data_IF_760317779841
#
_entry.id   IF_760317779841
#
_cell.length_a   1.000
_cell.length_b   1.000
_cell.length_c   1.000
_cell.angle_alpha   90.00
_cell.angle_beta   90.00
_cell.angle_gamma   90.00
#
_symmetry.space_group_name_H-M   'P 1'
#
loop_
_entity.id
_entity.type
_entity.pdbx_description
1 polymer ?
#
# COMPACT_ATOMS: atom_id res chain seq x y z
N UNK A 1 -20.10 16.26 32.86
CA UNK A 1 -19.96 14.66 33.85
C UNK A 1 -19.49 13.22 33.01
N UNK A 2 -18.42 12.91 33.01
CA UNK A 2 -17.85 11.99 32.03
C UNK A 2 -17.97 10.98 33.33
N UNK A 3 -17.71 9.94 33.12
CA UNK A 3 -17.24 8.85 33.74
C UNK A 3 -16.08 8.66 34.21
N UNK A 4 -16.01 8.81 35.45
CA UNK A 4 -14.28 8.59 36.35
C UNK A 4 -13.95 7.39 36.21
N UNK A 5 -12.78 7.28 35.90
CA UNK A 5 -12.32 5.85 35.60
C UNK A 5 -11.11 6.06 37.06
N UNK A 6 -11.64 5.76 38.23
CA UNK A 6 -11.03 5.72 39.81
C UNK A 6 -10.44 4.13 39.57
N UNK A 7 -9.22 4.43 39.98
CA UNK A 7 -8.90 2.97 40.13
C UNK A 7 -8.35 2.75 42.15
N UNK A 8 -8.68 2.35 43.08
CA UNK A 8 -8.94 2.24 44.26
C UNK A 8 -7.95 1.03 44.60
N UNK A 9 -6.70 1.67 45.60
CA UNK A 9 -5.74 0.82 46.60
C UNK A 9 -6.24 -0.13 47.34
N UNK A 10 -5.84 -1.16 47.18
CA UNK A 10 -6.42 -2.14 47.95
C UNK A 10 -5.85 -2.04 49.45
N UNK A 11 -4.79 -1.70 49.63
CA UNK A 11 -4.45 -1.44 50.85
C UNK A 11 -4.43 -0.59 52.52
N UNK A 12 -4.91 0.28 51.50
CA UNK A 12 -5.68 1.68 52.31
C UNK A 12 -6.85 2.29 51.72
N UNK A 13 -7.49 1.56 50.88
CA UNK A 13 -8.84 2.27 50.21
C UNK A 13 -8.81 3.24 49.62
N UNK A 14 -7.67 4.38 49.47
CA UNK A 14 -8.02 5.39 48.35
C UNK A 14 -7.88 5.53 47.06
N UNK A 15 -8.76 6.29 46.87
CA UNK A 15 -9.12 6.25 45.34
C UNK A 15 -8.70 7.16 44.38
N UNK A 16 -8.35 7.23 43.53
CA UNK A 16 -7.60 8.12 42.20
C UNK A 16 -7.90 7.86 41.09
N UNK A 17 -7.59 8.79 40.44
CA UNK A 17 -8.10 8.99 39.06
C UNK A 17 -6.66 7.91 38.30
N UNK A 18 -6.96 7.38 37.21
CA UNK A 18 -5.86 6.95 36.06
C UNK A 18 -5.44 8.09 35.98
N UNK A 19 -5.47 9.26 35.65
CA UNK A 19 -5.16 10.14 35.03
C UNK A 19 -3.79 11.07 35.96
N UNK A 20 -3.94 11.02 37.51
CA UNK A 20 -3.43 11.34 38.84
C UNK A 20 -2.52 10.11 38.76
N UNK A 21 -2.47 8.98 38.61
CA UNK A 21 -1.28 7.72 38.78
C UNK A 21 -0.74 7.95 37.71
N UNK A 22 -1.09 8.16 36.14
CA UNK A 22 -0.36 8.11 35.12
C UNK A 22 0.76 9.70 35.24
N UNK A 23 -0.04 10.51 36.26
CA UNK A 23 0.55 11.81 35.84
C UNK A 23 2.17 12.22 37.17
N UNK A 24 1.63 10.36 38.44
CA UNK A 24 2.85 10.29 39.00
C UNK A 24 4.17 9.37 38.31
N UNK A 25 3.33 8.27 37.50
CA UNK A 25 4.14 7.69 37.08
C UNK A 25 4.96 7.81 36.33
N UNK A 26 4.68 8.78 35.51
CA UNK A 26 5.42 9.48 33.89
C UNK A 26 6.32 10.78 34.45
N UNK A 27 7.43 10.76 35.52
CA UNK A 27 8.37 11.68 35.32
C UNK A 27 9.64 11.47 35.32
N UNK A 28 10.04 9.72 34.81
CA UNK A 28 10.75 8.92 34.68
C UNK A 28 11.33 8.71 32.94
N UNK A 29 12.15 8.93 32.62
CA UNK A 29 13.02 9.09 31.15
C UNK A 29 12.51 6.94 30.52
N UNK A 30 12.51 6.13 31.30
CA UNK A 30 12.54 4.86 31.29
C UNK A 30 11.52 3.95 31.15
N UNK A 31 10.55 4.79 32.08
CA UNK A 31 9.12 4.77 32.15
C UNK A 31 8.22 5.07 30.41
N UNK A 32 8.67 5.93 30.52
CA UNK A 32 8.61 6.91 28.86
C UNK A 32 8.92 5.81 27.72
N UNK A 33 9.84 5.25 27.73
CA UNK A 33 10.48 4.45 27.19
C UNK A 33 10.16 3.48 26.97
N UNK A 34 9.42 2.52 28.18
CA UNK A 34 8.56 1.38 28.01
C UNK A 34 7.07 1.19 27.59
N UNK A 35 6.36 2.27 27.84
CA UNK A 35 5.12 2.74 27.44
C UNK A 35 5.42 2.94 25.89
N UNK A 36 6.25 3.99 25.18
CA UNK A 36 6.63 3.92 23.74
C UNK A 36 6.83 2.90 22.81
N UNK A 37 7.89 1.83 24.17
CA UNK A 37 7.96 0.35 23.57
C UNK A 37 6.69 -0.74 23.22
N UNK A 38 5.66 -0.60 24.23
CA UNK A 38 4.55 -1.29 24.33
C UNK A 38 3.88 -0.49 23.11
N UNK A 39 3.64 0.36 23.17
CA UNK A 39 2.87 0.95 22.23
C UNK A 39 3.24 0.83 20.42
N UNK A 40 4.55 0.99 20.47
CA UNK A 40 4.68 0.16 19.53
C UNK A 40 4.92 -0.87 18.69
N UNK A 41 4.95 -2.16 19.96
CA UNK A 41 4.70 -3.02 20.07
C UNK A 41 3.52 -3.74 19.40
N UNK A 42 2.45 -2.75 20.19
CA UNK A 42 0.43 -3.09 20.12
C UNK A 42 0.36 -2.64 18.68
N UNK A 43 0.68 -1.08 18.27
CA UNK A 43 -0.45 -0.58 16.72
C UNK A 43 1.17 -0.68 15.76
N UNK A 44 0.23 -1.07 14.74
CA UNK A 44 0.91 -1.05 13.86
C UNK A 44 1.78 0.65 12.95
N UNK A 45 1.26 1.26 13.20
CA UNK A 45 1.99 2.36 12.97
C UNK A 45 2.33 3.13 14.73
N UNK A 46 2.47 2.65 15.47
CA UNK A 46 2.50 2.83 17.35
C UNK A 46 4.56 3.94 16.71
N UNK A 47 5.31 4.00 16.23
CA UNK A 47 6.41 4.32 16.38
C UNK A 47 6.27 5.65 15.66
N UNK A 48 5.32 5.99 14.41
CA UNK A 48 5.32 6.12 13.50
C UNK A 48 4.46 7.93 14.56
N UNK A 49 3.23 7.23 14.85
CA UNK A 49 2.45 7.94 16.02
C UNK A 49 2.98 8.87 16.95
N UNK A 50 3.74 8.20 17.47
CA UNK A 50 4.92 9.17 18.57
C UNK A 50 6.22 9.59 18.30
N UNK A 51 6.46 9.40 17.01
CA UNK A 51 7.15 10.40 16.30
C UNK A 51 6.54 11.80 15.96
N UNK A 52 5.48 11.82 15.52
CA UNK A 52 4.53 12.01 15.27
C UNK A 52 3.67 13.61 16.22
N UNK A 53 3.62 12.76 17.63
CA UNK A 53 3.45 13.25 18.53
C UNK A 53 4.66 14.86 18.69
N UNK A 54 5.52 14.36 18.63
CA UNK A 54 7.16 15.18 19.41
C UNK A 54 6.81 15.85 17.90
N UNK A 55 6.18 16.13 16.89
CA UNK A 55 6.10 17.13 15.91
C UNK A 55 5.17 18.29 16.43
N UNK A 56 4.37 18.63 17.73
CA UNK A 56 3.45 19.21 18.31
C UNK A 56 4.09 19.83 19.37
N UNK A 57 5.18 19.57 19.63
CA UNK A 57 5.94 20.32 20.81
C UNK A 57 6.11 21.73 20.29
N UNK A 58 6.18 22.39 21.56
CA UNK A 58 6.91 23.64 21.54
C UNK A 58 8.53 23.67 21.53
N UNK A 59 8.84 24.29 20.88
CA UNK A 59 10.69 24.32 20.78
C UNK A 59 10.80 24.53 22.13
N UNK A 60 10.55 24.98 23.15
CA UNK A 60 11.09 25.57 24.83
C UNK A 60 10.41 25.05 25.65
N UNK A 61 9.29 24.14 25.47
CA UNK A 61 8.17 23.66 26.64
C UNK A 61 8.08 22.08 26.04
N UNK A 62 7.57 21.51 27.17
CA UNK A 62 7.37 20.02 27.07
C UNK A 62 5.96 20.27 26.37
N UNK A 63 5.28 19.40 25.71
CA UNK A 63 3.70 18.79 24.81
C UNK A 63 2.98 18.60 26.20
N UNK A 64 2.24 19.62 26.03
CA UNK A 64 1.46 19.29 27.63
C UNK A 64 0.09 17.93 27.08
N UNK A 65 0.08 17.12 28.82
CA UNK A 65 -1.09 16.07 28.02
C UNK A 65 -1.97 16.71 27.74
N UNK A 66 -3.04 17.67 28.09
CA UNK A 66 -4.07 18.51 27.44
C UNK A 66 -3.81 17.95 25.87
N UNK A 67 -2.35 18.61 25.64
CA UNK A 67 -2.62 18.58 23.77
C UNK A 67 -2.26 16.94 23.13
N UNK A 68 -1.52 16.00 24.06
CA UNK A 68 -1.39 15.13 23.46
C UNK A 68 -2.73 14.71 23.35
N UNK A 69 -3.55 14.74 24.48
CA UNK A 69 -4.82 14.01 24.00
C UNK A 69 -5.86 14.33 23.09
N UNK A 70 -5.60 15.71 22.70
CA UNK A 70 -6.25 16.33 21.77
C UNK A 70 -5.99 15.66 20.53
N UNK A 71 -4.37 15.55 20.34
CA UNK A 71 -3.98 15.05 19.08
C UNK A 71 -4.51 13.28 18.99
N UNK A 72 -4.02 12.91 20.02
CA UNK A 72 -4.52 11.26 19.92
C UNK A 72 -6.07 11.04 20.03
N UNK A 73 -7.05 12.09 20.26
CA UNK A 73 -8.61 11.60 20.29
C UNK A 73 -8.96 12.02 18.94
N UNK A 74 -8.41 12.75 18.02
CA UNK A 74 -8.83 12.48 16.60
C UNK A 74 -8.09 11.24 16.10
N UNK A 75 -6.94 11.15 16.28
CA UNK A 75 -6.43 9.98 15.13
C UNK A 75 -6.40 8.62 15.80
N UNK A 76 -7.09 8.46 16.52
CA UNK A 76 -6.93 7.07 17.30
C UNK A 76 -8.06 6.02 16.79
N UNK A 77 -9.23 6.86 16.93
CA UNK A 77 -10.25 6.57 16.40
C UNK A 77 -10.46 6.12 15.31
N UNK A 78 -9.56 7.06 13.66
CA UNK A 78 -10.06 7.36 12.67
C UNK A 78 -8.95 5.73 12.02
N UNK A 79 -7.81 5.72 12.82
CA UNK A 79 -6.77 4.77 12.60
C UNK A 79 -7.66 3.12 12.90
N UNK A 80 -8.40 3.06 14.13
CA UNK A 80 -8.76 1.77 14.76
C UNK A 80 -9.77 1.60 13.65
N UNK A 81 -10.40 2.82 13.02
CA UNK A 81 -12.13 2.52 12.30
C UNK A 81 -11.47 2.27 10.89
N UNK A 82 -10.38 1.95 10.27
CA UNK A 82 -9.42 2.12 8.85
C UNK A 82 -10.32 2.96 8.10
N UNK A 83 -10.65 4.10 8.45
CA UNK A 83 -11.56 5.11 7.69
C UNK A 83 -11.28 6.58 8.05
N UNK A 84 -11.29 7.15 7.32
CA UNK A 84 -11.49 8.78 7.54
C UNK A 84 -12.36 9.40 7.15
N UNK A 85 -13.73 10.23 7.94
CA UNK A 85 -14.61 10.93 7.20
C UNK A 85 -14.59 12.24 7.34
N UNK A 86 -14.72 12.93 6.48
CA UNK A 86 -14.06 14.42 6.47
C UNK A 86 -14.69 15.03 4.72
N UNK A 87 -15.62 16.22 4.96
CA UNK A 87 -16.22 16.54 4.49
C UNK A 87 -17.61 16.31 3.78
N UNK A 88 -18.33 15.10 4.63
CA UNK A 88 -18.79 14.36 3.76
C UNK A 88 -19.13 13.12 3.41
N UNK A 89 -17.67 13.04 3.02
CA UNK A 89 -17.14 11.34 2.46
C UNK A 89 -16.27 10.73 3.35
N UNK A 90 -16.13 9.61 3.21
CA UNK A 90 -15.63 8.67 4.27
C UNK A 90 -14.66 8.08 3.23
N UNK A 91 -13.55 7.80 3.57
CA UNK A 91 -12.32 7.24 2.94
C UNK A 91 -11.62 6.22 3.25
N UNK A 92 -11.63 5.04 2.38
CA UNK A 92 -11.12 3.98 3.28
C UNK A 92 -9.79 4.04 3.84
N UNK A 93 -9.14 3.62 4.41
CA UNK A 93 -7.88 4.17 4.90
C UNK A 93 -7.00 2.88 5.43
N UNK A 94 -6.19 1.98 4.85
CA UNK A 94 -5.39 1.26 5.53
C UNK A 94 -4.27 1.83 6.34
N UNK A 95 -3.31 0.53 7.26
CA UNK A 95 -2.39 0.54 8.05
C UNK A 95 -1.47 1.18 7.13
N UNK A 96 -1.40 0.60 5.98
CA UNK A 96 -0.30 1.36 5.38
C UNK A 96 -0.22 2.71 4.63
N UNK A 97 -1.69 2.94 4.49
CA UNK A 97 -1.84 4.28 4.39
C UNK A 97 -1.30 5.19 4.87
N UNK A 98 -1.73 5.11 5.69
CA UNK A 98 -1.68 5.62 7.62
C UNK A 98 0.17 6.06 7.87
N UNK A 99 0.96 4.79 7.41
CA UNK A 99 2.13 4.70 7.44
C UNK A 99 3.07 6.00 6.07
N UNK A 100 2.53 5.47 5.23
CA UNK A 100 2.60 6.38 3.69
C UNK A 100 2.76 8.24 4.53
N UNK A 101 1.67 8.55 5.22
CA UNK A 101 0.90 9.42 5.52
C UNK A 101 1.83 10.14 6.27
N UNK A 102 2.06 9.40 7.94
CA UNK A 102 3.17 9.71 8.36
C UNK A 102 4.44 10.35 7.93
N UNK A 103 4.86 9.37 7.40
CA UNK A 103 6.34 9.55 6.18
C UNK A 103 6.51 10.95 5.37
N UNK A 104 5.10 10.92 4.81
CA UNK A 104 5.36 12.02 3.95
C UNK A 104 5.09 13.33 4.52
N UNK A 105 4.72 13.33 6.08
CA UNK A 105 4.74 14.66 6.80
C UNK A 105 6.47 14.52 7.25
N UNK A 106 6.75 13.85 8.25
CA UNK A 106 8.31 13.61 8.11
C UNK A 106 9.56 14.13 6.85
N UNK A 107 9.00 13.59 5.91
CA UNK A 107 9.69 13.88 5.04
C UNK A 107 9.58 15.56 4.53
N UNK A 108 8.30 16.19 4.51
CA UNK A 108 7.89 17.69 4.58
C UNK A 108 8.63 18.52 5.97
N UNK A 109 8.80 18.05 6.70
CA UNK A 109 9.30 18.67 8.37
C UNK A 109 11.25 18.52 7.49
N UNK A 110 11.71 17.70 7.10
CA UNK A 110 12.94 17.14 7.17
C UNK A 110 13.42 18.42 5.86
N UNK A 111 12.68 18.48 4.90
CA UNK A 111 12.83 19.33 3.87
C UNK A 111 12.68 20.86 4.31
N UNK A 112 12.11 20.97 5.61
CA UNK A 112 11.68 22.54 5.81
C UNK A 112 10.60 23.01 5.09
N UNK A 113 9.51 22.47 4.73
CA UNK A 113 8.56 22.76 3.70
C UNK A 113 7.36 22.42 4.73
N UNK A 114 7.20 22.40 6.18
CA UNK A 114 6.52 22.18 6.83
C UNK A 114 7.03 22.56 8.14
N UNK A 115 6.29 23.45 8.69
CA UNK A 115 6.79 24.19 10.24
C UNK A 115 6.52 23.59 11.53
N UNK A 116 7.19 23.06 12.35
CA UNK A 116 6.75 22.94 13.86
C UNK A 116 6.76 24.24 14.34
N UNK A 117 6.35 24.07 15.67
CA UNK A 117 5.27 23.22 15.92
C UNK A 117 3.80 23.05 15.38
N UNK A 118 3.68 21.65 14.97
CA UNK A 118 2.13 21.73 14.42
C UNK A 118 1.13 22.28 14.97
N UNK A 119 -0.05 22.81 14.19
CA UNK A 119 -1.02 23.31 15.09
C UNK A 119 -1.87 22.40 15.02
N UNK A 120 -2.17 21.09 14.20
CA UNK A 120 -3.21 20.58 14.02
C UNK A 120 -2.63 19.50 13.30
N UNK A 121 -4.09 18.58 13.03
CA UNK A 121 -4.09 16.93 12.54
C UNK A 121 -3.99 17.54 10.59
N UNK A 122 -4.60 18.35 10.35
CA UNK A 122 -5.02 18.39 8.86
C UNK A 122 -4.22 18.29 8.07
N UNK A 123 -2.85 18.59 8.12
CA UNK A 123 -2.18 18.24 6.72
C UNK A 123 -1.38 16.64 7.05
N UNK A 124 -1.68 15.93 8.26
CA UNK A 124 -1.35 14.43 7.80
C UNK A 124 -2.86 13.91 7.64
N UNK A 125 -3.98 14.13 7.27
CA UNK A 125 -5.16 13.85 7.09
C UNK A 125 -5.70 14.36 5.91
N UNK A 126 -5.05 15.43 4.93
CA UNK A 126 -4.84 16.04 3.45
C UNK A 126 -4.09 14.99 2.82
N UNK A 127 -2.86 14.45 3.82
CA UNK A 127 -2.02 13.99 2.91
C UNK A 127 -2.25 12.11 2.67
N UNK A 128 -3.01 11.72 3.70
CA UNK A 128 -3.31 10.58 4.03
C UNK A 128 -4.70 10.47 2.75
N UNK A 129 -6.14 11.42 2.39
CA UNK A 129 -7.21 11.08 1.77
C UNK A 129 -6.59 11.21 0.47
N UNK A 130 -6.23 12.16 0.13
CA UNK A 130 -5.10 12.81 -1.12
C UNK A 130 -4.63 11.76 -2.04
N UNK A 131 -3.55 10.93 -1.15
CA UNK A 131 -3.31 9.25 -1.59
C UNK A 131 -4.03 8.31 -2.02
N UNK A 132 -5.14 7.92 -1.28
CA UNK A 132 -6.45 7.39 -1.11
C UNK A 132 -7.08 7.76 -2.64
N UNK A 133 -7.59 8.82 -2.50
CA UNK A 133 -8.43 9.64 -3.56
C UNK A 133 -7.92 9.25 -5.01
N UNK A 134 -6.15 9.39 -5.24
CA UNK A 134 -5.53 9.20 -6.05
C UNK A 134 -5.99 7.45 -6.82
N UNK A 135 -5.43 6.91 -5.51
CA UNK A 135 -5.36 5.35 -5.61
C UNK A 135 -6.77 5.09 -6.63
N UNK A 136 -8.20 5.32 -5.82
CA UNK A 136 -9.75 5.27 -6.44
C UNK A 136 -9.59 5.25 -7.52
N UNK A 137 -9.21 6.67 -7.58
CA UNK A 137 -9.25 7.39 -9.66
C UNK A 137 -8.40 6.50 -10.42
N UNK A 138 -7.30 6.09 -9.62
CA UNK A 138 -6.58 5.32 -10.41
C UNK A 138 -7.16 4.23 -10.69
N UNK A 139 -7.94 3.27 -9.95
CA UNK A 139 -8.02 2.24 -9.97
C UNK A 139 -9.30 2.20 -11.08
N UNK A 140 -10.73 2.70 -10.85
CA UNK A 140 -11.56 3.49 -11.44
C UNK A 140 -11.10 3.60 -13.22
N UNK A 141 -9.97 4.50 -13.41
CA UNK A 141 -9.64 4.37 -14.81
C UNK A 141 -8.87 3.23 -15.52
N UNK A 142 -8.42 2.73 -14.59
CA UNK A 142 -7.90 1.18 -15.14
C UNK A 142 -9.29 0.13 -15.52
N UNK A 143 -10.23 -0.13 -14.55
CA UNK A 143 -11.51 -0.44 -14.88
C UNK A 143 -12.01 0.01 -16.14
N UNK A 144 -12.29 1.18 -16.33
CA UNK A 144 -12.89 1.94 -17.39
C UNK A 144 -11.73 1.68 -18.47
N UNK A 145 -10.81 2.03 -18.80
CA UNK A 145 -10.21 1.12 -19.65
C UNK A 145 -10.59 -0.35 -20.16
N UNK A 146 -10.30 -1.52 -18.90
CA UNK A 146 -10.40 -3.23 -19.05
C UNK A 146 -11.92 -3.24 -19.67
N UNK A 147 -12.69 -2.48 -19.21
CA UNK A 147 -14.04 -2.16 -19.35
C UNK A 147 -14.05 -1.86 -21.49
N UNK A 148 -13.62 -0.92 -21.73
CA UNK A 148 -13.38 -0.40 -23.04
C UNK A 148 -12.87 -1.42 -23.89
N UNK A 149 -11.90 -2.35 -23.60
CA UNK A 149 -10.61 -2.76 -24.33
C UNK A 149 -11.52 -4.55 -24.21
N UNK A 150 -12.42 -4.58 -23.34
CA UNK A 150 -12.77 -6.13 -23.15
C UNK A 150 -13.80 -6.86 -24.49
N UNK A 151 -13.19 -7.73 -25.43
CA UNK A 151 -13.80 -8.27 -26.16
C UNK A 151 -14.77 -8.90 -25.67
N UNK A 152 -16.37 -8.70 -26.70
CA UNK A 152 -17.10 -9.83 -26.65
C UNK A 152 -17.20 -10.90 -26.35
N UNK A 153 -17.13 -11.56 -25.02
CA UNK A 153 -16.57 -13.05 -25.00
C UNK A 153 -18.38 -13.59 -25.29
N UNK A 154 -18.14 -13.90 -26.81
CA UNK A 154 -19.12 -14.99 -27.30
C UNK A 154 -18.14 -16.11 -27.11
N UNK A 155 -18.66 -16.69 -26.40
CA UNK A 155 -18.27 -18.36 -26.30
C UNK A 155 -18.05 -18.65 -27.85
N UNK A 156 -17.05 -18.89 -28.30
CA UNK A 156 -17.13 -19.46 -29.54
C UNK A 156 -16.90 -21.16 -29.39
N UNK A 157 -17.96 -21.69 -29.01
CA UNK A 157 -18.04 -23.41 -28.40
C UNK A 157 -17.15 -23.67 -29.99
N UNK A 158 -15.85 -24.13 -30.20
CA UNK A 158 -14.98 -24.67 -30.88
C UNK A 158 -15.54 -25.99 -30.72
N UNK A 159 -16.68 -27.31 -31.38
CA UNK A 159 -16.93 -28.59 -30.98
C UNK A 159 -15.45 -29.07 -31.72
N UNK A 160 -14.99 -29.89 -31.01
CA UNK A 160 -14.21 -30.23 -31.06
C UNK A 160 -14.07 -32.06 -31.72
N UNK A 161 -15.41 -31.73 -32.37
CA UNK A 161 -15.57 -33.32 -33.28
C UNK A 161 -15.69 -33.57 -34.18
N UNK A 162 -15.06 -31.99 -35.16
CA UNK A 162 -15.07 -32.64 -36.40
C UNK A 162 -13.73 -31.93 -36.81
N UNK A 163 -12.81 -32.41 -38.14
CA UNK A 163 -11.81 -32.06 -38.33
C UNK A 163 -12.15 -30.58 -39.31
N UNK A 164 -11.44 -29.43 -38.57
CA UNK A 164 -12.02 -28.44 -38.86
C UNK A 164 -11.10 -28.10 -39.80
N UNK A 165 -11.62 -27.91 -41.48
CA UNK A 165 -10.98 -27.66 -42.58
C UNK A 165 -11.16 -25.89 -42.91
N UNK A 166 -10.72 -25.22 -42.22
CA UNK A 166 -10.57 -23.96 -42.03
C UNK A 166 -8.96 -23.93 -42.34
N UNK A 167 -8.27 -24.54 -43.34
CA UNK A 167 -6.93 -24.29 -43.99
C UNK A 167 -6.72 -23.68 -45.63
N UNK A 168 -8.08 -23.51 -46.25
CA UNK A 168 -8.47 -23.14 -47.67
C UNK A 168 -9.23 -22.18 -47.79
N UNK A 169 -10.02 -21.48 -47.18
CA UNK A 169 -10.55 -20.22 -47.70
C UNK A 169 -10.27 -18.85 -46.90
N UNK A 170 -9.79 -19.26 -45.95
CA UNK A 170 -9.37 -18.26 -45.13
C UNK A 170 -7.87 -17.65 -45.30
N UNK A 171 -6.99 -18.69 -46.31
CA UNK A 171 -6.08 -17.79 -47.32
C UNK A 171 -6.32 -16.99 -48.36
N UNK A 172 -7.62 -16.91 -48.96
CA UNK A 172 -7.85 -16.18 -49.72
C UNK A 172 -7.84 -14.30 -49.91
N UNK A 173 -7.63 -13.94 -48.76
CA UNK A 173 -7.81 -12.72 -48.11
C UNK A 173 -7.15 -11.84 -47.54
N UNK A 174 -5.95 -12.66 -47.55
CA UNK A 174 -4.72 -12.36 -46.54
C UNK A 174 -4.29 -11.13 -47.49
N UNK A 175 -3.68 -9.52 -46.86
CA UNK A 175 -3.19 -8.57 -47.23
C UNK A 175 -2.01 -9.13 -47.68
N UNK A 176 -1.65 -7.84 -49.26
CA UNK A 176 -0.38 -8.87 -49.80
C UNK A 176 0.54 -8.60 -48.97
N UNK A 177 0.95 -7.59 -48.10
CA UNK A 177 2.44 -7.35 -47.37
C UNK A 177 2.03 -8.76 -46.24
N UNK A 178 1.26 -9.15 -46.03
CA UNK A 178 1.51 -10.70 -44.70
C UNK A 178 1.62 -11.88 -45.18
N UNK A 179 1.83 -11.79 -46.66
CA UNK A 179 2.23 -12.71 -47.83
C UNK A 179 3.91 -12.83 -47.76
N UNK A 180 4.15 -11.56 -47.98
CA UNK A 180 5.90 -11.43 -48.40
C UNK A 180 6.52 -11.73 -47.05
N UNK A 181 5.61 -11.43 -46.28
CA UNK A 181 6.23 -11.47 -44.73
C UNK A 181 6.33 -13.21 -44.33
N UNK A 182 5.51 -13.59 -44.87
CA UNK A 182 5.39 -15.80 -44.54
C UNK A 182 6.68 -15.93 -45.85
N UNK A 183 6.61 -15.62 -46.91
CA UNK A 183 7.46 -16.18 -47.88
C UNK A 183 8.94 -15.68 -47.34
N UNK A 184 9.12 -14.31 -46.86
CA UNK A 184 10.59 -14.28 -46.39
C UNK A 184 10.84 -15.22 -45.23
N UNK A 185 10.06 -15.02 -44.30
CA UNK A 185 10.38 -16.30 -43.50
C UNK A 185 10.19 -17.77 -43.78
N UNK A 186 9.76 -18.04 -44.72
CA UNK A 186 9.75 -19.36 -45.09
C UNK A 186 11.18 -19.49 -45.78
N UNK A 187 11.50 -18.46 -46.55
CA UNK A 187 13.13 -18.60 -47.27
C UNK A 187 14.45 -18.32 -46.27
N UNK A 188 13.62 -17.72 -44.98
CA UNK A 188 15.16 -17.37 -44.18
C UNK A 188 15.54 -18.97 -43.63
N UNK A 189 16.87 -18.87 -44.55
CA UNK A 189 17.24 -20.26 -44.09
C UNK A 189 17.53 -20.17 -42.39
N UNK A 190 17.23 -21.38 -41.53
CA UNK A 190 17.21 -21.14 -40.04
C UNK A 190 18.56 -21.46 -39.62
N UNK A 191 18.95 -20.89 -38.38
CA UNK A 191 20.36 -20.45 -38.07
C UNK A 191 21.25 -21.82 -38.33
N UNK A 192 22.46 -21.23 -38.54
CA UNK A 192 23.33 -22.43 -39.22
C UNK A 192 23.97 -23.45 -37.91
N UNK A 193 24.04 -24.11 -37.93
CA UNK A 193 24.19 -25.72 -36.83
C UNK A 193 25.70 -25.00 -36.34
N UNK A 194 26.40 -24.08 -36.70
CA UNK A 194 26.97 -23.51 -35.53
C UNK A 194 26.55 -22.44 -34.90
N UNK A 195 25.56 -21.62 -35.00
CA UNK A 195 24.91 -20.86 -34.19
C UNK A 195 23.90 -21.49 -33.22
N UNK A 196 23.55 -22.66 -33.81
CA UNK A 196 22.49 -23.57 -33.20
C UNK A 196 23.33 -24.33 -31.43
N UNK A 197 24.39 -24.67 -31.99
CA UNK A 197 25.31 -25.23 -31.28
C UNK A 197 25.81 -24.06 -30.27
N UNK A 198 26.31 -22.76 -30.63
CA UNK A 198 26.33 -21.60 -29.68
C UNK A 198 25.54 -21.05 -28.91
N UNK A 199 24.19 -21.12 -29.47
CA UNK A 199 23.40 -21.00 -28.24
C UNK A 199 22.81 -22.08 -27.80
N UNK A 200 22.73 -23.33 -27.62
CA UNK A 200 22.60 -24.87 -27.23
C UNK A 200 24.21 -24.35 -25.87
N UNK A 201 24.94 -23.95 -26.01
CA UNK A 201 26.09 -23.90 -25.26
C UNK A 201 25.72 -22.90 -24.31
N UNK A 202 25.36 -21.86 -24.94
CA UNK A 202 24.65 -20.47 -24.20
C UNK A 202 23.41 -20.96 -23.16
N UNK A 203 22.52 -21.70 -23.65
CA UNK A 203 21.65 -21.92 -23.13
C UNK A 203 21.78 -23.08 -21.88
N UNK A 204 22.17 -23.29 -21.90
CA UNK A 204 22.82 -24.72 -20.68
C UNK A 204 22.09 -26.24 -21.33
N UNK A 205 21.64 -26.85 -22.21
CA UNK A 205 20.47 -27.33 -22.38
C UNK A 205 21.10 -28.52 -23.23
N UNK A 206 21.57 -29.85 -22.77
CA UNK A 206 22.34 -30.73 -23.55
C UNK A 206 21.05 -30.94 -24.94
N UNK A 207 21.19 -32.17 -25.49
CA UNK A 207 20.88 -31.96 -26.91
C UNK A 207 20.16 -33.35 -26.16
N UNK A 208 18.81 -33.88 -27.16
CA UNK A 208 17.60 -34.62 -26.56
C UNK A 208 17.48 -35.60 -27.84
N UNK A 209 17.83 -36.73 -28.15
CA UNK A 209 18.05 -37.61 -28.98
C UNK A 209 19.03 -38.64 -29.06
N UNK A 210 19.01 -39.56 -28.10
CA UNK A 210 19.51 -41.18 -28.93
C UNK A 210 18.47 -42.40 -29.34
N UNK A 211 18.69 -42.83 -29.87
CA UNK A 211 17.90 -43.72 -30.12
C UNK A 211 17.37 -45.14 -29.67
N UNK A 212 16.72 -45.30 -29.83
CA UNK A 212 16.14 -46.76 -28.22
C UNK A 212 15.43 -47.87 -29.46
N UNK A 213 16.32 -49.06 -29.25
CA UNK A 213 15.91 -50.01 -30.14
C UNK A 213 14.38 -50.88 -30.23
#
# INVERSE_FOLDING_TARGET
MGAEFVTTCASCGAEESIDALLGRMIDDEEARHLVADVISMSLPVGRELLRYLRLHKPEKQRLRMSRAKTILAELVPDIMATAITRGGRTFLVTMGDWQAGFHAVFAAVDKGTLAVPLAHNNYLYTVVTRTVDRLEAQAEADQELQRRVAPLRGVVQVDQKAPVQVGATLLAHLDPALLDLQERDRQAAGPSEEVRAKMAKLLGKAPAGGPKP
#
